data_IF_326942698783
#
_entry.id   IF_326942698783
#
_cell.length_a   1.000
_cell.length_b   1.000
_cell.length_c   1.000
_cell.angle_alpha   90.00
_cell.angle_beta   90.00
_cell.angle_gamma   90.00
#
_symmetry.space_group_name_H-M   'P 1'
#
loop_
_entity.id
_entity.type
_entity.pdbx_description
1 polymer ?
#
# COMPACT_ATOMS: atom_id res chain seq x y z
N UNK A 1 3.74 2.91 6.48
CA UNK A 1 3.56 4.26 7.61
C UNK A 1 2.61 3.40 8.54
N UNK A 2 1.16 3.89 8.19
CA UNK A 2 0.07 3.00 9.17
C UNK A 2 0.44 1.98 9.90
N UNK A 3 1.33 0.77 9.29
CA UNK A 3 1.74 -0.08 10.09
C UNK A 3 2.32 -0.49 11.25
N UNK A 4 3.27 1.28 11.14
CA UNK A 4 4.52 0.99 12.02
C UNK A 4 3.30 2.20 13.45
N UNK A 5 1.90 2.89 12.98
CA UNK A 5 1.56 3.24 13.97
C UNK A 5 0.79 2.03 15.04
N UNK A 6 -0.11 1.36 14.08
CA UNK A 6 -0.66 0.00 14.73
C UNK A 6 0.37 -0.88 15.34
N UNK A 7 1.34 -0.89 15.06
CA UNK A 7 2.31 -1.62 16.07
C UNK A 7 2.65 -1.33 17.15
N UNK A 8 2.72 -0.07 17.24
CA UNK A 8 3.24 1.03 18.76
C UNK A 8 2.37 1.58 19.21
N UNK A 9 1.13 1.85 19.08
CA UNK A 9 -0.24 2.72 19.27
C UNK A 9 -0.26 2.24 20.77
N UNK A 10 -0.21 0.89 20.85
CA UNK A 10 -0.54 0.39 22.36
C UNK A 10 0.46 0.53 23.58
N UNK A 11 1.89 1.34 23.20
CA UNK A 11 2.83 1.84 23.85
C UNK A 11 2.78 2.91 24.27
N UNK A 12 2.44 3.60 23.03
CA UNK A 12 3.06 5.09 22.91
C UNK A 12 1.75 5.73 22.58
N UNK A 13 0.39 5.29 22.43
CA UNK A 13 -0.53 6.22 21.91
C UNK A 13 -0.42 6.22 20.42
N UNK A 14 -1.53 7.11 19.65
CA UNK A 14 -0.93 7.47 17.96
C UNK A 14 -0.66 9.05 18.22
N UNK A 15 -1.06 9.80 19.16
CA UNK A 15 -0.78 11.03 19.00
C UNK A 15 0.51 11.41 18.96
N UNK A 16 1.49 10.80 20.37
CA UNK A 16 2.63 11.02 19.85
C UNK A 16 3.53 10.26 18.62
N UNK A 17 2.92 9.49 18.28
CA UNK A 17 3.53 8.64 17.17
C UNK A 17 3.15 9.96 16.01
N UNK A 18 2.16 10.49 15.66
CA UNK A 18 1.77 11.65 14.96
C UNK A 18 2.68 12.71 14.78
N UNK A 19 2.65 13.07 15.99
CA UNK A 19 3.76 14.16 16.67
C UNK A 19 5.01 14.38 15.99
N UNK A 20 5.79 12.62 16.03
CA UNK A 20 7.34 12.54 15.74
C UNK A 20 7.19 12.20 13.81
N UNK A 21 6.33 11.86 13.39
CA UNK A 21 6.04 11.35 12.17
C UNK A 21 5.13 12.72 11.19
N UNK A 22 5.31 14.03 11.51
CA UNK A 22 4.58 14.90 11.15
C UNK A 22 3.18 14.65 10.23
N UNK A 23 2.46 13.84 11.00
CA UNK A 23 1.09 13.49 10.49
C UNK A 23 0.10 13.89 11.02
N UNK A 24 -1.03 13.92 10.82
CA UNK A 24 -2.63 14.85 11.68
C UNK A 24 -2.96 13.26 11.93
N UNK A 25 -3.48 12.67 13.22
CA UNK A 25 -4.41 11.35 13.75
C UNK A 25 -5.46 11.18 13.37
N UNK A 26 -6.27 12.43 12.52
CA UNK A 26 -7.05 12.04 11.69
C UNK A 26 -7.39 11.17 10.30
N UNK A 27 -5.66 11.05 9.85
CA UNK A 27 -5.58 10.15 8.63
C UNK A 27 -4.96 8.64 8.90
N UNK A 28 -4.84 8.67 10.32
CA UNK A 28 -4.54 7.35 10.48
C UNK A 28 -5.90 6.81 11.25
N UNK A 29 -7.02 6.90 11.54
CA UNK A 29 -8.86 6.90 11.54
C UNK A 29 -8.91 7.02 10.54
N UNK A 30 -8.65 7.75 9.15
CA UNK A 30 -8.96 7.73 7.59
C UNK A 30 -8.43 5.96 6.73
N UNK A 31 -7.16 5.95 7.52
CA UNK A 31 -6.89 4.45 7.18
C UNK A 31 -7.46 3.30 7.53
N UNK A 32 -7.63 3.54 9.19
CA UNK A 32 -8.71 2.03 9.39
C UNK A 32 -9.68 2.20 9.00
N UNK A 33 -10.65 2.95 9.00
CA UNK A 33 -11.57 3.40 8.20
C UNK A 33 -11.94 2.74 6.63
N UNK A 34 -10.90 3.25 6.06
CA UNK A 34 -10.63 2.30 4.74
C UNK A 34 -10.18 1.21 4.62
N UNK A 35 -9.63 0.85 5.80
CA UNK A 35 -9.48 -0.96 5.40
C UNK A 35 -10.73 -1.64 6.51
N UNK A 36 -11.06 -1.10 7.40
CA UNK A 36 -12.50 -1.84 7.39
C UNK A 36 -13.45 -1.93 6.65
N UNK A 37 -13.70 -0.91 5.90
CA UNK A 37 -14.44 -1.09 5.26
C UNK A 37 -13.92 -0.55 3.41
N UNK A 38 -14.74 -1.15 2.92
CA UNK A 38 -13.88 -1.02 1.14
C UNK A 38 -14.73 -0.23 0.62
N UNK A 39 -15.81 0.15 1.02
CA UNK A 39 -16.82 0.87 0.34
C UNK A 39 -16.13 2.67 0.98
N UNK A 40 -15.48 2.46 2.03
CA UNK A 40 -14.97 4.07 1.84
C UNK A 40 -13.71 4.07 1.28
N UNK A 41 -13.29 3.29 0.61
CA UNK A 41 -11.61 3.60 -0.33
C UNK A 41 -11.88 4.59 -1.82
N UNK A 42 -11.33 5.30 -1.70
CA UNK A 42 -10.86 6.32 -2.95
C UNK A 42 -11.42 5.44 -4.45
N UNK A 43 -12.16 5.69 -5.57
CA UNK A 43 -12.54 5.39 -6.33
C UNK A 43 -10.79 4.95 -7.55
N UNK A 44 -10.37 5.54 -7.19
CA UNK A 44 -9.01 5.09 -7.90
C UNK A 44 -8.31 3.85 -7.40
N UNK A 45 -8.21 3.55 -5.58
CA UNK A 45 -7.98 2.38 -4.75
C UNK A 45 -8.50 1.48 -5.59
N UNK A 46 -9.55 1.23 -5.51
CA UNK A 46 -11.00 0.20 -6.11
C UNK A 46 -10.40 -0.03 -7.29
N UNK A 47 -10.86 0.65 -7.90
CA UNK A 47 -10.06 0.39 -9.80
C UNK A 47 -8.71 -0.40 -9.56
N UNK A 48 -7.52 0.46 -9.05
CA UNK A 48 -6.29 -0.65 -9.27
C UNK A 48 -6.60 -1.63 -8.67
N UNK A 49 -7.30 -2.04 -7.83
CA UNK A 49 -7.39 -3.36 -7.18
C UNK A 49 -7.61 -4.53 -8.38
N UNK A 50 -8.62 -3.99 -8.61
CA UNK A 50 -9.13 -5.05 -9.69
C UNK A 50 -7.88 -4.77 -10.72
N UNK A 51 -7.32 -3.89 -11.11
CA UNK A 51 -6.35 -3.94 -12.16
C UNK A 51 -5.60 -4.78 -11.88
N UNK A 52 -4.78 -4.69 -10.72
CA UNK A 52 -3.88 -5.92 -10.26
C UNK A 52 -4.05 -6.90 -11.33
N UNK A 53 -5.18 -7.62 -10.65
CA UNK A 53 -5.72 -8.80 -10.81
C UNK A 53 -5.31 -9.31 -12.57
N UNK A 54 -5.53 -8.39 -13.03
CA UNK A 54 -5.56 -8.29 -14.79
C UNK A 54 -3.83 -8.13 -15.07
N UNK A 55 -3.38 -7.20 -14.09
CA UNK A 55 -2.18 -7.40 -14.58
C UNK A 55 -1.04 -8.72 -14.14
N UNK A 56 -1.70 -9.32 -13.27
CA UNK A 56 -0.91 -10.68 -12.79
C UNK A 56 -1.10 -12.07 -13.84
N UNK A 57 -2.21 -11.75 -14.01
CA UNK A 57 -2.86 -12.50 -15.07
C UNK A 57 -1.69 -12.82 -16.88
N UNK A 58 -1.74 -11.11 -17.03
CA UNK A 58 -0.99 -11.23 -17.82
C UNK A 58 0.64 -11.80 -17.83
N UNK A 59 0.97 -11.03 -16.88
CA UNK A 59 2.40 -11.06 -16.18
C UNK A 59 2.82 -12.59 -15.96
N UNK A 60 1.34 -13.20 -15.66
CA UNK A 60 2.06 -14.50 -15.49
C UNK A 60 2.22 -15.52 -16.88
N UNK A 61 0.95 -15.15 -17.40
CA UNK A 61 0.51 -15.54 -19.14
C UNK A 61 1.66 -15.34 -20.11
N UNK A 62 2.79 -13.96 -20.10
CA UNK A 62 4.22 -13.45 -20.80
C UNK A 62 5.38 -14.21 -19.93
N UNK A 63 5.20 -15.23 -19.04
CA UNK A 63 6.31 -15.59 -18.60
C UNK A 63 7.42 -14.69 -17.08
N UNK A 64 6.44 -13.91 -17.31
CA UNK A 64 7.06 -12.58 -15.75
C UNK A 64 8.22 -11.99 -16.99
N UNK A 65 8.68 -11.68 -18.63
CA UNK A 65 9.45 -11.28 -19.48
C UNK A 65 9.61 -10.09 -19.07
N UNK A 66 8.25 -9.26 -18.63
CA UNK A 66 7.94 -8.02 -18.48
C UNK A 66 8.97 -7.81 -17.52
N UNK A 67 9.79 -6.57 -17.45
CA UNK A 67 10.58 -5.72 -16.86
C UNK A 67 11.87 -6.53 -16.00
N UNK A 68 12.25 -7.94 -16.94
CA UNK A 68 13.32 -8.59 -16.61
C UNK A 68 14.54 -7.84 -17.19
N UNK A 69 15.72 -7.50 -16.44
CA UNK A 69 16.72 -6.76 -16.71
C UNK A 69 17.44 -7.61 -17.85
N UNK A 70 17.43 -6.98 -18.72
CA UNK A 70 18.46 -7.57 -19.98
C UNK A 70 19.74 -7.17 -19.70
N UNK A 71 20.74 -8.50 -19.24
CA UNK A 71 21.75 -8.34 -18.87
C UNK A 71 22.48 -7.81 -20.17
N UNK A 72 23.18 -6.93 -20.36
CA UNK A 72 24.17 -6.57 -21.75
C UNK A 72 25.58 -7.48 -21.04
N UNK A 73 25.90 -7.98 -22.56
CA UNK A 73 26.92 -9.00 -22.62
C UNK A 73 27.99 -8.42 -21.85
N UNK A 74 28.66 -8.74 -21.41
CA UNK A 74 29.62 -8.83 -20.38
C UNK A 74 30.76 -8.99 -21.53
N UNK A 75 30.89 -7.73 -22.16
CA UNK A 75 32.76 -7.86 -23.32
C UNK A 75 34.00 -7.21 -22.19
#
# INVERSE_FOLDING_TARGET
>A
MISFIDDHRTVYGVEPICRVLPIAPSTDDLHAARRADPEKQPVRARSDAALMIEIQRVFEANFHVYGMRKSLPRT
#
